data_IF_721312437891
#
_entry.id   IF_721312437891
#
_cell.length_a   1.000
_cell.length_b   1.000
_cell.length_c   1.000
_cell.angle_alpha   90.00
_cell.angle_beta   90.00
_cell.angle_gamma   90.00
#
_symmetry.space_group_name_H-M   'P 1'
#
loop_
_entity.id
_entity.type
_entity.pdbx_description
1 polymer ?
#
# COMPACT_ATOMS: atom_id res chain seq x y z
N UNK A 1 -18.72 3.09 -15.13
CA UNK A 1 -17.55 2.23 -14.91
C UNK A 1 -16.55 1.99 -15.80
N UNK A 2 -16.76 2.43 -17.31
CA UNK A 2 -15.14 1.60 -18.31
C UNK A 2 -14.79 3.24 -18.04
N UNK A 3 -14.60 3.96 -17.37
CA UNK A 3 -13.29 5.26 -17.09
C UNK A 3 -12.44 4.18 -16.02
N UNK A 4 -12.98 3.57 -15.04
CA UNK A 4 -11.90 3.14 -14.17
C UNK A 4 -11.49 1.85 -14.43
N UNK A 5 -11.96 1.50 -15.22
CA UNK A 5 -11.66 -0.12 -16.08
C UNK A 5 -10.48 -0.03 -17.02
N UNK A 6 -10.36 1.68 -17.77
CA UNK A 6 -9.43 1.55 -18.50
C UNK A 6 -8.45 2.04 -17.92
N UNK A 7 -8.37 3.10 -16.50
CA UNK A 7 -6.91 3.42 -15.84
C UNK A 7 -6.48 2.14 -14.98
N UNK A 8 -7.01 1.03 -14.69
CA UNK A 8 -6.71 -0.50 -14.13
C UNK A 8 -5.79 -0.57 -15.06
N UNK A 9 -6.26 -1.04 -16.17
CA UNK A 9 -5.64 -1.54 -17.60
C UNK A 9 -4.98 -0.60 -17.78
N UNK A 10 -4.43 0.62 -17.72
CA UNK A 10 -3.08 1.49 -18.43
C UNK A 10 -2.48 1.19 -17.35
N UNK A 11 -2.99 1.08 -15.64
CA UNK A 11 -1.42 0.48 -14.92
C UNK A 11 -0.74 -0.77 -15.24
N UNK A 12 -1.34 -1.68 -16.28
CA UNK A 12 -0.63 -2.71 -16.27
C UNK A 12 -0.11 -3.02 -17.80
N UNK A 13 -0.94 -1.46 -18.62
CA UNK A 13 -0.31 -1.80 -19.60
C UNK A 13 1.31 -0.61 -19.74
N UNK A 14 1.24 0.80 -18.50
CA UNK A 14 2.28 1.05 -18.45
C UNK A 14 3.58 -0.11 -17.26
N UNK A 15 3.28 -0.45 -16.84
CA UNK A 15 4.04 -1.65 -16.60
C UNK A 15 4.55 -2.73 -17.37
N UNK A 16 3.84 -2.98 -18.41
CA UNK A 16 3.93 -3.83 -19.63
C UNK A 16 5.31 -3.00 -20.32
N UNK A 17 5.02 -1.44 -20.70
CA UNK A 17 5.72 -0.62 -21.40
C UNK A 17 6.99 -0.25 -21.06
N UNK A 18 7.34 -0.22 -19.08
CA UNK A 18 8.57 0.16 -19.27
C UNK A 18 9.59 -1.21 -18.40
N UNK A 19 8.92 -2.20 -17.90
CA UNK A 19 10.10 -3.67 -17.84
C UNK A 19 9.74 -4.47 -18.85
N UNK A 20 9.03 -4.31 -19.85
CA UNK A 20 8.65 -5.52 -21.11
C UNK A 20 7.49 -6.78 -20.31
N UNK A 21 7.73 -8.02 -21.03
CA UNK A 21 7.02 -9.10 -20.24
C UNK A 21 8.25 -9.55 -19.29
N UNK A 22 7.58 -10.05 -18.35
CA UNK A 22 8.57 -11.05 -17.54
C UNK A 22 9.21 -11.79 -17.77
N UNK A 23 10.61 -11.53 -17.50
CA UNK A 23 11.58 -11.87 -18.25
C UNK A 23 12.73 -12.46 -16.76
N UNK A 24 12.60 -13.92 -16.46
CA UNK A 24 12.87 -14.72 -15.03
C UNK A 24 14.75 -14.55 -15.32
N UNK A 25 15.43 -14.16 -14.41
CA UNK A 25 16.92 -13.73 -14.90
C UNK A 25 17.56 -12.80 -16.09
N UNK A 26 16.79 -11.94 -16.02
CA UNK A 26 17.14 -10.72 -17.39
C UNK A 26 17.70 -9.85 -16.43
N UNK A 27 17.99 -8.74 -17.53
CA UNK A 27 18.38 -7.49 -17.23
C UNK A 27 17.48 -6.80 -16.18
N UNK A 28 17.97 -6.09 -14.82
CA UNK A 28 16.71 -5.58 -14.38
C UNK A 28 16.46 -4.24 -14.67
N UNK A 29 15.77 -3.99 -15.11
CA UNK A 29 14.73 -2.22 -15.41
C UNK A 29 14.76 -1.53 -13.82
N UNK A 30 14.71 -0.58 -13.39
CA UNK A 30 14.36 0.29 -12.87
C UNK A 30 13.06 1.52 -12.98
N UNK A 31 12.57 1.86 -11.78
CA UNK A 31 11.89 3.19 -12.51
C UNK A 31 12.75 4.22 -12.50
N UNK A 32 12.52 5.62 -13.04
CA UNK A 32 13.58 6.14 -13.02
C UNK A 32 13.61 7.13 -11.88
N UNK A 33 12.09 7.53 -11.46
CA UNK A 33 11.87 8.38 -10.28
C UNK A 33 10.84 8.36 -9.30
N UNK A 34 10.89 8.61 -8.23
CA UNK A 34 9.96 8.58 -7.23
C UNK A 34 8.50 9.42 -7.54
N UNK A 35 8.49 10.31 -8.77
CA UNK A 35 7.29 10.90 -9.28
C UNK A 35 6.80 9.69 -10.14
N UNK A 36 7.41 8.94 -10.94
CA UNK A 36 7.10 7.76 -11.69
C UNK A 36 6.33 6.43 -10.64
N UNK A 37 6.98 6.45 -9.93
CA UNK A 37 6.55 5.31 -8.61
C UNK A 37 5.47 5.57 -7.91
N UNK A 38 4.96 6.92 -8.13
CA UNK A 38 3.73 7.78 -6.83
C UNK A 38 2.96 7.61 -8.87
N UNK A 39 2.94 7.88 -9.81
CA UNK A 39 2.17 7.65 -10.68
C UNK A 39 1.81 6.28 -10.33
N UNK A 40 2.54 5.31 -10.63
CA UNK A 40 1.98 3.89 -11.18
C UNK A 40 1.11 3.71 -10.32
N UNK A 41 1.62 3.67 -8.73
CA UNK A 41 0.73 3.58 -7.44
C UNK A 41 -0.60 4.13 -7.71
N UNK A 42 -0.78 5.71 -8.18
CA UNK A 42 -1.83 6.20 -8.18
C UNK A 42 -2.76 5.28 -9.38
N UNK A 43 -2.25 4.24 -10.45
CA UNK A 43 -2.61 4.35 -11.77
C UNK A 43 -3.32 3.00 -10.96
N UNK A 44 -2.28 2.35 -10.39
CA UNK A 44 -3.09 0.91 -10.15
C UNK A 44 -3.88 0.44 -8.94
N UNK A 45 -3.70 1.57 -8.37
CA UNK A 45 -4.54 1.57 -6.86
C UNK A 45 -4.81 2.98 -6.51
N UNK A 46 -4.43 3.89 -6.90
CA UNK A 46 -5.10 5.45 -6.07
C UNK A 46 -6.64 5.57 -7.22
N UNK A 47 -6.21 4.91 -8.23
CA UNK A 47 -7.59 5.26 -8.76
C UNK A 47 -9.02 4.39 -8.67
N UNK A 48 -8.28 3.26 -8.13
CA UNK A 48 -9.39 1.94 -7.49
C UNK A 48 -10.11 3.13 -6.07
N UNK A 49 -9.25 3.39 -5.29
CA UNK A 49 -9.77 4.51 -4.54
C UNK A 49 -10.71 5.55 -4.71
N UNK A 50 -10.61 6.41 -6.04
CA UNK A 50 -11.21 7.12 -6.50
C UNK A 50 -12.74 6.47 -6.87
N UNK A 51 -12.29 5.02 -7.41
CA UNK A 51 -13.62 4.59 -7.95
C UNK A 51 -14.42 4.41 -6.41
N UNK A 52 -14.03 3.59 -5.52
CA UNK A 52 -14.43 3.14 -4.52
C UNK A 52 -15.80 4.21 -3.41
N UNK A 53 -14.76 5.26 -3.71
CA UNK A 53 -15.26 6.42 -3.35
C UNK A 53 -16.31 7.08 -3.88
N UNK A 54 -16.53 6.70 -4.95
CA UNK A 54 -17.66 7.46 -5.82
C UNK A 54 -18.67 6.36 -5.46
N UNK A 55 -18.65 5.33 -5.48
CA UNK A 55 -19.58 4.19 -5.82
C UNK A 55 -20.14 4.11 -3.83
N UNK A 56 -19.42 4.51 -3.06
CA UNK A 56 -19.32 4.52 -1.97
C UNK A 56 -20.45 5.88 -1.74
N UNK A 57 -20.10 7.27 -2.37
CA UNK A 57 -21.00 8.28 -2.64
C UNK A 57 -22.29 7.62 -2.86
N UNK A 58 -21.86 7.30 -4.04
CA UNK A 58 -23.36 7.01 -5.38
C UNK A 58 -24.73 6.08 -4.46
N UNK A 59 -24.21 5.01 -3.57
CA UNK A 59 -25.03 4.20 -3.49
C UNK A 59 -25.38 3.86 -1.61
N UNK A 60 -24.14 4.55 -0.51
CA UNK A 60 -24.69 3.76 0.30
C UNK A 60 -24.25 4.94 1.47
N UNK A 61 -24.16 6.33 0.85
CA UNK A 61 -23.74 7.06 2.05
C UNK A 61 -23.50 8.71 1.57
N UNK A 62 -23.94 9.71 2.23
CA UNK A 62 -23.41 10.88 1.83
C UNK A 62 -22.50 11.96 2.52
N UNK A 63 -21.95 12.38 1.82
CA UNK A 63 -20.94 13.89 2.74
C UNK A 63 -21.37 15.23 2.95
N UNK A 64 -21.47 15.74 3.13
CA UNK A 64 -21.02 17.23 3.17
C UNK A 64 -20.62 18.08 1.55
N UNK A 65 -20.64 18.64 0.92
CA UNK A 65 -19.94 18.65 -0.24
C UNK A 65 -18.95 19.43 -0.18
N UNK A 66 -18.71 20.25 1.04
CA UNK A 66 -17.21 20.41 1.45
C UNK A 66 -16.35 19.36 1.83
N UNK A 67 -16.93 18.33 2.17
CA UNK A 67 -15.98 16.93 2.40
C UNK A 67 -15.76 16.03 1.38
N UNK A 68 -16.60 16.00 0.06
CA UNK A 68 -15.99 15.07 -1.06
C UNK A 68 -15.06 14.96 -1.50
N UNK A 69 -14.79 16.23 -2.18
CA UNK A 69 -12.91 16.68 -2.33
C UNK A 69 -11.92 15.66 -1.37
N UNK A 70 -11.73 16.01 0.23
CA UNK A 70 -11.39 15.77 1.07
C UNK A 70 -11.34 13.71 1.50
N UNK A 71 -12.28 13.42 1.03
CA UNK A 71 -12.73 11.86 0.73
C UNK A 71 -12.28 11.27 -0.29
N UNK A 72 -12.15 12.00 -1.27
CA UNK A 72 -11.57 11.14 -2.73
C UNK A 72 -10.15 11.38 -2.12
N UNK A 73 -9.28 12.58 -2.03
CA UNK A 73 -8.35 12.51 -1.85
C UNK A 73 -7.41 11.63 -0.62
N UNK A 74 -8.28 11.22 0.07
CA UNK A 74 -7.98 10.17 1.02
C UNK A 74 -8.18 9.20 0.72
N UNK A 75 -9.12 8.60 -0.17
CA UNK A 75 -9.27 7.36 -1.00
C UNK A 75 -8.33 7.12 -1.83
N UNK A 76 -7.57 8.13 -2.70
CA UNK A 76 -6.07 8.06 -3.33
C UNK A 76 -5.40 7.45 -2.23
N UNK A 77 -4.72 8.12 -1.16
CA UNK A 77 -3.99 7.99 -0.79
C UNK A 77 -4.25 6.40 0.01
N UNK A 78 -5.26 6.14 0.29
CA UNK A 78 -5.59 4.97 0.56
C UNK A 78 -5.07 3.58 -0.57
N UNK A 79 -5.68 3.85 -1.81
CA UNK A 79 -4.81 3.07 -2.78
C UNK A 79 -3.73 3.01 -2.77
N UNK A 80 -2.84 3.72 -2.40
CA UNK A 80 -1.75 3.72 -2.84
C UNK A 80 -0.69 3.57 -1.73
N UNK A 81 -1.69 3.41 -0.47
CA UNK A 81 -0.62 2.34 0.69
C UNK A 81 -0.59 1.27 0.27
N UNK A 82 -1.81 0.75 -0.10
CA UNK A 82 -2.22 -0.92 -0.82
C UNK A 82 -1.13 -1.07 -1.76
N UNK A 83 -0.74 -0.12 -2.31
CA UNK A 83 0.29 -0.39 -3.37
C UNK A 83 1.53 -0.48 -3.46
N UNK A 84 1.65 0.32 -2.34
CA UNK A 84 2.97 0.69 -1.46
C UNK A 84 3.45 -0.58 -1.17
N UNK A 85 2.71 -0.60 -0.28
CA UNK A 85 3.34 -2.17 0.94
C UNK A 85 2.97 -3.28 -0.13
N UNK A 86 2.63 -3.44 -1.17
CA UNK A 86 2.68 -4.61 -2.44
C UNK A 86 4.51 -4.05 -2.85
N UNK A 87 4.61 -3.17 -3.41
CA UNK A 87 6.18 -2.51 -4.10
C UNK A 87 7.29 -3.15 -3.01
N UNK A 88 6.99 -2.57 -1.58
CA UNK A 88 8.28 -2.73 -1.02
C UNK A 88 7.90 -4.35 -0.04
N UNK A 89 7.09 -5.23 -0.10
CA UNK A 89 7.05 -6.43 0.63
C UNK A 89 7.39 -7.46 -0.94
N UNK A 90 6.91 -7.18 -1.98
CA UNK A 90 7.53 -8.10 -3.09
C UNK A 90 8.84 -7.79 -4.04
N UNK A 91 9.92 -6.63 -3.40
CA UNK A 91 10.92 -6.36 -4.19
C UNK A 91 11.76 -7.60 -4.65
N UNK A 92 12.14 -8.93 -3.74
CA UNK A 92 12.63 -10.16 -4.26
C UNK A 92 12.16 -10.74 -5.65
N UNK A 93 11.14 -11.30 -5.27
CA UNK A 93 10.25 -11.31 -6.15
C UNK A 93 10.07 -10.82 -7.47
N UNK A 94 9.87 -9.23 -7.56
CA UNK A 94 9.38 -8.34 -8.41
C UNK A 94 11.18 -8.68 -9.30
N UNK A 95 12.25 -8.57 -8.88
CA UNK A 95 13.19 -8.70 -8.99
C UNK A 95 14.01 -10.04 -9.80
N UNK A 96 13.62 -10.59 -9.36
CA UNK A 96 13.76 -12.06 -10.07
C UNK A 96 13.07 -12.03 -11.67
N UNK A 97 12.07 -11.50 -11.62
CA UNK A 97 11.55 -11.15 -12.78
C UNK A 97 11.72 -9.93 -13.57
N UNK A 98 13.28 -9.41 -13.48
CA UNK A 98 13.23 -8.14 -14.20
C UNK A 98 13.39 -6.97 -13.92
N UNK A 99 12.20 -6.80 -12.58
CA UNK A 99 11.49 -5.55 -12.53
C UNK A 99 11.81 -5.06 -11.39
N UNK A 100 12.51 -3.53 -10.89
CA UNK A 100 12.48 -2.95 -9.74
C UNK A 100 11.68 -1.85 -9.64
N UNK A 101 10.78 -1.57 -9.03
CA UNK A 101 9.81 -0.71 -8.95
C UNK A 101 10.76 0.61 -7.54
N UNK A 102 11.81 0.58 -7.16
CA UNK A 102 12.60 1.21 -6.11
C UNK A 102 13.19 2.64 -7.18
N UNK A 103 12.85 3.74 -7.05
CA UNK A 103 13.69 4.31 -8.07
C UNK A 103 15.46 4.11 -8.71
N UNK A 104 15.73 4.44 -9.36
CA UNK A 104 17.04 4.28 -9.63
C UNK A 104 17.38 5.51 -9.15
N UNK A 105 16.85 6.66 -9.23
CA UNK A 105 17.50 8.11 -8.51
C UNK A 105 17.42 7.85 -7.66
N UNK A 106 16.76 7.16 -6.59
CA UNK A 106 16.77 7.05 -5.13
C UNK A 106 18.14 6.08 -4.53
N UNK A 107 17.84 4.92 -5.26
CA UNK A 107 19.17 3.89 -4.76
C UNK A 107 20.66 4.32 -5.21
N UNK A 108 21.01 5.41 -6.46
CA UNK A 108 21.66 6.16 -6.73
C UNK A 108 22.03 7.35 -5.57
N UNK A 109 21.57 7.44 -4.39
CA UNK A 109 21.70 8.91 -3.32
C UNK A 109 22.53 7.77 -2.71
N UNK A 110 22.21 6.34 -2.40
CA UNK A 110 22.91 5.60 -1.70
C UNK A 110 23.69 4.78 -2.08
N UNK A 111 24.46 4.97 -3.20
CA UNK A 111 25.22 4.51 -3.97
C UNK A 111 25.01 2.78 -4.22
N UNK A 112 23.79 2.78 -4.67
CA UNK A 112 23.03 1.44 -4.95
C UNK A 112 22.84 1.28 -6.66
N UNK A 113 22.94 -0.02 -6.85
CA UNK A 113 21.83 -0.38 -8.58
C UNK A 113 20.54 -1.06 -8.16
N UNK A 114 20.02 -1.42 -9.40
CA UNK A 114 18.74 -2.24 -8.89
C UNK A 114 19.66 -3.74 -9.26
N UNK A 115 20.49 -4.08 -9.29
CA UNK A 115 21.15 -5.23 -9.29
C UNK A 115 21.84 -5.80 -7.56
N UNK A 116 21.72 -4.48 -7.11
CA UNK A 116 22.71 -4.72 -6.13
C UNK A 116 21.68 -5.25 -5.05
N UNK A 117 20.41 -5.45 -5.46
CA UNK A 117 19.66 -5.61 -4.56
C UNK A 117 19.21 -7.44 -4.16
N UNK A 118 19.51 -7.56 -5.55
CA UNK A 118 19.66 -9.38 -5.62
C UNK A 118 20.10 -10.14 -4.20
N UNK A 119 21.27 -8.80 -3.76
CA UNK A 119 22.17 -9.84 -2.86
C UNK A 119 21.57 -9.52 -1.51
N UNK A 120 21.54 -9.64 -0.57
CA UNK A 120 21.04 -9.77 0.67
C UNK A 120 21.43 -8.81 1.60
N UNK A 121 23.15 -9.24 1.42
CA UNK A 121 24.06 -8.64 2.35
C UNK A 121 24.24 -6.90 1.91
N UNK A 122 23.54 -6.46 0.98
CA UNK A 122 23.12 -5.25 1.07
C UNK A 122 21.87 -4.48 1.48
N UNK A 123 21.56 -5.24 2.73
CA UNK A 123 20.31 -4.80 3.24
C UNK A 123 20.88 -3.47 4.10
N UNK A 124 21.97 -3.53 4.94
CA UNK A 124 22.37 -2.37 5.64
C UNK A 124 22.21 -0.65 4.76
N UNK A 125 23.36 -0.99 3.77
CA UNK A 125 23.00 0.06 2.71
C UNK A 125 21.90 0.54 2.20
N UNK A 126 20.84 -0.53 1.82
CA UNK A 126 19.60 -0.29 1.45
C UNK A 126 18.41 0.04 2.62
N UNK A 127 18.76 -0.13 3.89
CA UNK A 127 17.90 0.27 5.13
C UNK A 127 17.40 1.73 4.96
N UNK A 128 18.51 2.27 5.15
CA UNK A 128 18.09 3.70 4.82
C UNK A 128 16.63 4.72 3.94
N UNK A 129 16.96 4.06 3.06
CA UNK A 129 16.55 4.20 1.58
C UNK A 129 15.23 3.17 1.43
N UNK A 130 15.04 1.87 1.99
CA UNK A 130 13.71 1.88 2.64
C UNK A 130 13.04 2.06 3.58
N UNK A 131 13.64 2.47 4.78
CA UNK A 131 12.84 2.78 5.83
C UNK A 131 12.08 4.39 5.48
N UNK A 132 12.74 5.13 4.76
CA UNK A 132 11.99 6.19 3.57
C UNK A 132 11.00 6.02 3.08
N UNK A 133 10.62 4.97 2.38
CA UNK A 133 9.46 4.67 1.55
C UNK A 133 8.32 3.87 2.53
N UNK A 134 8.69 3.09 3.73
CA UNK A 134 8.10 2.66 4.84
C UNK A 134 7.61 3.86 5.73
N UNK A 135 8.09 5.11 5.76
CA UNK A 135 7.48 6.41 6.36
C UNK A 135 6.54 6.80 4.94
N UNK A 136 6.66 6.49 4.09
CA UNK A 136 5.88 7.40 3.35
C UNK A 136 4.86 6.66 3.17
N UNK A 137 4.93 5.12 3.01
CA UNK A 137 3.91 4.27 3.22
C UNK A 137 2.60 4.30 4.87
N UNK A 138 3.37 4.52 5.65
CA UNK A 138 2.83 4.66 6.93
C UNK A 138 1.89 6.40 6.30
N UNK A 139 2.70 7.37 6.49
CA UNK A 139 2.04 8.67 5.73
C UNK A 139 0.67 8.23 5.10
N UNK A 140 0.73 7.10 3.80
CA UNK A 140 -1.01 7.05 3.20
C UNK A 140 -1.40 6.35 3.84
N UNK A 141 -1.40 5.45 4.79
CA UNK A 141 -1.96 4.80 5.62
C UNK A 141 -2.80 5.34 6.71
N UNK A 142 -1.55 6.65 7.18
CA UNK A 142 -2.85 7.56 8.27
C UNK A 142 -3.48 8.14 7.49
N UNK A 143 -3.67 8.51 6.40
CA UNK A 143 -4.55 9.10 5.37
C UNK A 143 -6.42 7.60 4.65
N UNK A 144 -5.31 6.39 5.26
CA UNK A 144 -6.43 5.40 5.25
C UNK A 144 -7.25 5.19 6.02
N UNK A 145 -6.57 5.74 7.39
CA UNK A 145 -7.25 5.65 8.42
C UNK A 145 -8.46 6.95 8.84
N UNK A 146 -7.42 7.98 8.05
CA UNK A 146 -8.55 9.05 8.18
C UNK A 146 -10.14 9.00 7.17
N UNK A 147 -9.71 8.37 6.00
CA UNK A 147 -10.72 8.10 5.03
C UNK A 147 -11.93 6.67 5.65
N UNK A 148 -11.30 6.06 6.57
CA UNK A 148 -12.55 5.33 7.52
C UNK A 148 -12.92 6.15 8.33
N UNK A 149 -12.20 7.27 9.36
CA UNK A 149 -13.49 7.93 9.65
C UNK A 149 -14.62 9.09 9.49
N UNK A 150 -14.17 9.18 8.54
CA UNK A 150 -15.29 9.79 7.50
C UNK A 150 -16.07 9.14 6.99
N UNK A 151 -16.72 7.59 6.81
CA UNK A 151 -17.50 6.78 6.71
C UNK A 151 -18.50 6.78 7.88
N UNK A 152 -19.92 6.65 7.73
CA UNK A 152 -20.78 6.95 8.73
C UNK A 152 -20.72 5.63 9.46
N UNK A 153 -20.92 6.11 10.62
CA UNK A 153 -21.04 4.74 11.51
C UNK A 153 -22.64 3.81 11.51
N UNK A 154 -23.42 4.13 10.91
CA UNK A 154 -24.30 3.11 10.31
C UNK A 154 -24.21 2.15 8.92
N UNK A 155 -22.80 2.99 8.87
CA UNK A 155 -22.57 2.02 7.66
C UNK A 155 -21.16 1.07 7.91
N UNK A 156 -21.35 0.27 9.10
CA UNK A 156 -20.19 -0.40 9.70
C UNK A 156 -19.89 -1.54 8.65
N UNK A 157 -20.43 -2.29 7.88
CA UNK A 157 -19.77 -3.51 6.79
C UNK A 157 -18.86 -2.55 6.03
N UNK A 158 -19.15 -0.95 5.44
CA UNK A 158 -18.42 -0.51 4.79
C UNK A 158 -16.94 -0.50 5.42
N UNK A 159 -17.55 0.41 6.33
CA UNK A 159 -16.29 0.72 7.33
C UNK A 159 -15.32 -0.84 7.79
N UNK A 160 -15.74 -1.70 8.18
CA UNK A 160 -15.07 -3.18 8.28
C UNK A 160 -14.26 -3.66 7.38
N UNK A 161 -15.03 -3.61 5.96
CA UNK A 161 -14.13 -3.75 4.54
C UNK A 161 -13.05 -3.00 4.25
N UNK A 162 -13.34 -1.56 4.64
CA UNK A 162 -11.80 -0.85 4.92
C UNK A 162 -10.94 -0.83 5.92
N UNK A 163 -10.97 -1.37 7.00
CA UNK A 163 -10.22 -1.32 8.11
C UNK A 163 -9.34 -2.69 7.73
N UNK A 164 -9.92 -3.82 7.41
CA UNK A 164 -9.18 -4.88 7.49
C UNK A 164 -7.71 -4.74 6.65
N UNK A 165 -8.06 -4.21 5.49
CA UNK A 165 -6.52 -3.88 4.87
C UNK A 165 -5.76 -3.55 5.43
N UNK A 166 -6.34 -1.78 6.26
CA UNK A 166 -5.17 -1.04 6.61
C UNK A 166 -4.51 -1.97 8.37
N UNK A 167 -4.99 -2.38 9.01
CA UNK A 167 -4.83 -3.42 10.00
C UNK A 167 -3.97 -4.18 9.96
N UNK A 168 -4.01 -5.32 8.52
CA UNK A 168 -2.55 -5.87 7.76
C UNK A 168 -1.96 -5.06 7.12
N UNK A 169 -2.24 -4.01 6.81
CA UNK A 169 -1.07 -3.00 6.30
C UNK A 169 -0.20 -2.41 7.20
N UNK A 170 -0.65 -2.15 7.81
CA UNK A 170 0.14 -1.66 9.16
C UNK A 170 1.19 -2.40 9.99
N UNK A 171 0.55 -3.65 10.13
CA UNK A 171 1.08 -5.13 10.56
C UNK A 171 2.67 -4.98 9.78
N UNK A 172 2.32 -5.34 8.78
CA UNK A 172 3.44 -5.45 7.46
C UNK A 172 4.11 -4.51 7.09
N UNK A 173 4.03 -3.62 7.56
CA UNK A 173 5.14 -1.98 7.60
C UNK A 173 5.77 -2.40 8.86
N UNK A 174 5.15 -2.70 9.58
CA UNK A 174 6.36 -3.20 11.16
C UNK A 174 6.76 -4.75 11.18
N UNK A 175 6.56 -5.21 10.46
CA UNK A 175 6.99 -6.16 9.97
C UNK A 175 8.41 -6.30 8.72
N UNK A 176 8.48 -5.35 7.92
CA UNK A 176 9.27 -4.86 6.80
C UNK A 176 10.25 -4.24 7.60
N UNK A 177 10.16 -3.52 8.58
CA UNK A 177 11.35 -2.29 9.35
C UNK A 177 12.31 -3.27 10.14
N UNK A 178 11.48 -4.81 10.42
CA UNK A 178 12.58 -5.49 11.33
C UNK A 178 13.62 -6.55 10.73
N UNK A 179 12.59 -6.87 9.45
CA UNK A 179 13.23 -8.33 9.11
C UNK A 179 13.92 -7.60 7.42
N UNK A 180 14.91 -8.49 6.76
CA UNK A 180 15.84 -8.82 5.71
C UNK A 180 14.85 -8.63 4.35
N UNK A 181 14.58 -7.39 3.72
CA UNK A 181 13.48 -7.63 2.84
C UNK A 181 14.18 -8.18 1.62
N UNK A 182 15.70 -8.38 1.41
CA UNK A 182 16.19 -8.58 0.33
C UNK A 182 16.65 -9.98 0.13
N UNK A 183 16.30 -10.55 1.58
CA UNK A 183 16.36 -12.46 2.13
C UNK A 183 15.46 -12.85 1.17
N UNK A 184 15.19 -13.74 -0.17
CA UNK A 184 14.50 -13.83 -0.64
C UNK A 184 14.30 -15.49 -0.45
N UNK A 185 14.80 -15.96 0.68
CA UNK A 185 14.72 -16.95 0.98
C UNK A 185 13.01 -17.41 2.16
N UNK A 186 12.87 -15.81 3.01
CA UNK A 186 11.97 -15.51 4.11
C UNK A 186 11.38 -15.26 3.41
N UNK A 187 10.16 -15.37 3.34
CA UNK A 187 9.03 -13.62 2.88
C UNK A 187 8.40 -13.52 3.67
N UNK A 188 8.04 -12.19 4.08
CA UNK A 188 7.74 -11.17 5.57
C UNK A 188 6.61 -10.99 4.87
N UNK A 189 5.56 -11.46 5.80
CA UNK A 189 4.37 -11.63 5.63
C UNK A 189 3.71 -11.59 6.78
N UNK A 190 2.12 -10.97 6.96
CA UNK A 190 1.40 -11.26 8.13
C UNK A 190 0.94 -13.01 7.88
N UNK A 191 0.91 -13.90 9.19
CA UNK A 191 1.05 -14.98 9.35
C UNK A 191 -1.19 -14.68 9.08
N UNK A 192 -1.78 -16.02 8.81
CA UNK A 192 -3.29 -15.95 8.93
C UNK A 192 -3.93 -16.43 10.03
N UNK A 193 -3.20 -16.45 10.65
CA UNK A 193 -3.58 -16.59 12.33
C UNK A 193 -3.89 -15.00 12.98
N UNK A 194 -2.84 -14.36 12.67
CA UNK A 194 -3.14 -13.46 12.74
C UNK A 194 -4.03 -12.31 12.14
N UNK A 195 -4.40 -12.40 10.67
CA UNK A 195 -5.35 -12.33 9.87
C UNK A 195 -6.33 -12.48 10.74
N UNK A 196 -6.71 -13.85 10.92
CA UNK A 196 -7.92 -14.32 11.57
C UNK A 196 -8.59 -13.23 12.74
N UNK A 197 -7.25 -13.08 13.64
CA UNK A 197 -7.32 -12.52 15.27
C UNK A 197 -8.16 -11.15 14.88
N UNK A 198 -7.47 -9.90 13.84
CA UNK A 198 -8.24 -9.34 13.38
C UNK A 198 -9.12 -8.99 12.66
N UNK A 199 -9.61 -9.95 11.88
CA UNK A 199 -10.99 -10.08 10.94
C UNK A 199 -11.91 -10.43 13.11
N UNK A 200 -11.74 -10.87 13.96
CA UNK A 200 -12.62 -11.09 15.03
C UNK A 200 -12.34 -9.96 16.01
N UNK A 201 -11.72 -9.76 15.98
CA UNK A 201 -11.06 -8.00 16.49
C UNK A 201 -12.02 -6.71 16.21
N UNK A 202 -12.44 -6.89 14.69
CA UNK A 202 -12.96 -6.32 14.26
C UNK A 202 -14.04 -6.42 14.16
N UNK A 203 -14.96 -7.46 14.02
CA UNK A 203 -16.28 -7.93 14.82
C UNK A 203 -16.71 -7.92 16.34
N UNK A 204 -16.28 -7.97 16.50
CA UNK A 204 -16.38 -7.97 17.95
C UNK A 204 -16.47 -6.50 18.43
N UNK A 205 -15.72 -5.10 17.40
CA UNK A 205 -15.32 -3.98 17.87
C UNK A 205 -16.90 -3.15 17.23
N UNK A 206 -17.51 -4.03 16.27
CA UNK A 206 -18.41 -3.64 15.06
C UNK A 206 -19.93 -3.71 16.10
N UNK A 207 -19.88 -4.58 17.32
CA UNK A 207 -20.99 -4.58 18.70
C UNK A 207 -20.54 -3.42 19.47
N UNK A 208 -19.90 -2.86 19.40
CA UNK A 208 -19.76 -1.58 20.56
C UNK A 208 -19.29 -0.51 19.97
N UNK A 209 -20.52 0.39 20.36
CA UNK A 209 -20.69 2.10 20.14
C UNK A 209 -19.13 2.59 20.00
N UNK A 210 -18.41 3.27 19.31
CA UNK A 210 -16.91 3.81 19.12
C UNK A 210 -15.69 2.57 18.75
N UNK A 211 -16.79 0.86 19.10
CA UNK A 211 -15.10 0.17 18.99
C UNK A 211 -14.13 0.30 17.86
N UNK A 212 -14.59 0.48 16.77
CA UNK A 212 -13.94 0.87 15.52
C UNK A 212 -12.56 2.17 15.62
N UNK A 213 -13.29 3.08 16.32
CA UNK A 213 -12.20 4.20 16.48
C UNK A 213 -11.23 4.03 17.61
N UNK A 214 -11.40 3.40 18.92
CA UNK A 214 -10.59 2.45 19.40
C UNK A 214 -9.81 1.86 18.53
N UNK A 215 -9.74 0.58 18.10
CA UNK A 215 -8.98 -0.15 17.21
C UNK A 215 -7.88 0.43 15.99
N UNK A 216 -8.33 1.53 15.56
CA UNK A 216 -7.76 2.36 14.83
C UNK A 216 -6.36 3.20 15.50
N UNK A 217 -7.14 3.95 16.72
CA UNK A 217 -6.05 4.41 17.60
C UNK A 217 -5.12 3.77 18.05
N UNK A 218 -5.76 2.74 19.10
CA UNK A 218 -4.42 1.87 19.49
C UNK A 218 -3.26 1.19 18.23
N UNK A 219 -4.08 0.97 17.29
CA UNK A 219 -2.63 0.37 16.23
C UNK A 219 -1.40 1.61 15.73
N UNK A 220 -2.57 3.10 15.71
CA UNK A 220 -1.05 4.12 15.20
C UNK A 220 0.08 4.29 16.65
N UNK A 221 -0.48 3.79 17.80
CA UNK A 221 0.39 4.01 19.10
C UNK A 221 1.37 3.03 19.18
N UNK A 222 1.23 1.93 18.32
CA UNK A 222 2.43 0.63 18.67
C UNK A 222 2.99 0.82 16.64
N UNK A 223 2.47 1.75 16.04
CA UNK A 223 3.48 2.02 14.80
C UNK A 223 4.77 2.87 14.74
N UNK A 224 4.76 3.88 15.74
CA UNK A 224 5.47 4.36 15.96
C UNK A 224 6.51 4.11 17.21
#
# INVERSE_FOLDING_TARGET
SDVYKRQIVSGQVLDLERFGPANEGGEISALPTGAEMDDYAYRVAGSVGVFWSKMSLEHLMSLPPDKEEEFFVKGIRFGKALQMINILRDIPEDLRFGRCYIPEKDLKRFNLKPDDLMDDKNIDAFRPLYDEYLDLTNEHLEAAVEYIAMLPDKQFRLKASCMLPVLIGQRTVTLLRTGNILNSEERIKVTRDEIKSYARKLLRALLIPGGVARILKKNKDNTK
#
